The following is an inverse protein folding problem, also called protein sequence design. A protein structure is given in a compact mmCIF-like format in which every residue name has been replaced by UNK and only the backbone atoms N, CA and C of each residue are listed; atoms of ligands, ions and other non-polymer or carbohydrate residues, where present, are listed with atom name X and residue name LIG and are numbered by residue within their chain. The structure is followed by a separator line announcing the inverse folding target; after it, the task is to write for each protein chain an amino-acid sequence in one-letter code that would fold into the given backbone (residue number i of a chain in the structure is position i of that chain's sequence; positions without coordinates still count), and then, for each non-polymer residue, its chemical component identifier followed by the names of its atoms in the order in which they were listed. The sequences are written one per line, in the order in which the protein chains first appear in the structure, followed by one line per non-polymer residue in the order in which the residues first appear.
data_IF_432421251493
#
_entry.id   IF_432421251493
#
_cell.length_a   1.000
_cell.length_b   1.000
_cell.length_c   1.000
_cell.angle_alpha   90.00
_cell.angle_beta   90.00
_cell.angle_gamma   90.00
#
_symmetry.space_group_name_H-M   'P 1'
#
loop_
_entity.id
_entity.type
_entity.pdbx_description
1 polymer ?
#
# COMPACT_ATOMS: atom_id res chain seq x y z
N UNK A 1 16.96 20.41 7.82
CA UNK A 1 16.92 20.42 6.63
C UNK A 1 15.81 18.78 6.76
N UNK A 2 16.39 18.02 5.52
CA UNK A 2 15.37 16.79 5.67
C UNK A 2 16.71 15.78 4.91
N UNK A 3 16.44 14.33 5.23
CA UNK A 3 17.13 13.47 5.47
C UNK A 3 16.92 12.73 4.36
N UNK A 4 17.92 12.31 3.73
CA UNK A 4 17.31 11.67 2.47
C UNK A 4 17.62 10.08 2.57
N UNK A 5 17.75 8.79 2.02
CA UNK A 5 18.32 7.72 2.03
C UNK A 5 18.84 7.52 0.71
N UNK A 6 19.77 6.46 1.68
CA UNK A 6 21.19 6.06 0.11
C UNK A 6 21.07 5.14 -0.86
N UNK A 7 20.87 5.57 -1.78
CA UNK A 7 21.19 4.42 -3.23
C UNK A 7 22.16 3.20 -3.08
N UNK A 8 21.47 1.86 -2.88
CA UNK A 8 22.09 0.95 -2.67
C UNK A 8 22.40 0.75 -4.05
N UNK A 9 22.22 0.60 -5.10
CA UNK A 9 22.54 0.76 -6.44
C UNK A 9 21.00 1.24 -7.19
N UNK A 10 20.26 0.16 -7.47
CA UNK A 10 19.09 0.05 -8.18
C UNK A 10 17.83 0.44 -7.11
N UNK A 11 18.01 1.05 -5.55
CA UNK A 11 16.96 0.78 -4.76
C UNK A 11 16.38 2.39 -4.88
N UNK A 12 16.00 3.15 -5.94
CA UNK A 12 15.36 4.34 -5.80
C UNK A 12 14.10 4.04 -5.65
N UNK A 13 13.04 2.91 -6.17
CA UNK A 13 11.39 2.84 -6.68
C UNK A 13 11.69 2.73 -4.74
N UNK A 14 12.41 1.87 -3.97
CA UNK A 14 12.27 1.92 -2.27
C UNK A 14 12.06 3.43 -1.69
N UNK A 15 13.59 3.57 -1.89
CA UNK A 15 14.23 5.02 -1.22
C UNK A 15 12.58 5.95 -1.62
N UNK A 16 12.08 6.59 -2.67
CA UNK A 16 11.28 7.46 -3.16
C UNK A 16 9.94 6.86 -2.58
N UNK A 17 9.35 5.62 -2.32
CA UNK A 17 8.42 5.30 -1.69
C UNK A 17 8.33 5.42 -0.13
N UNK A 18 9.75 4.89 0.29
CA UNK A 18 9.47 5.09 2.04
C UNK A 18 9.30 6.50 2.47
N UNK A 19 9.89 7.50 1.53
CA UNK A 19 9.92 9.02 1.76
C UNK A 19 8.38 9.47 1.35
N UNK A 20 7.85 8.63 0.44
CA UNK A 20 6.10 8.99 0.66
C UNK A 20 5.52 8.92 1.48
N UNK A 21 5.57 7.66 2.23
CA UNK A 21 4.77 7.33 2.82
C UNK A 21 5.14 7.76 4.48
N UNK A 22 6.69 8.18 4.96
CA UNK A 22 6.99 8.99 5.71
C UNK A 22 6.35 9.87 6.33
N UNK A 23 6.30 10.59 4.81
CA UNK A 23 5.37 12.08 4.93
C UNK A 23 3.66 11.88 5.21
N UNK A 24 3.02 10.78 5.42
CA UNK A 24 1.69 10.58 5.77
C UNK A 24 1.78 10.74 7.50
N UNK A 25 1.57 11.81 8.14
CA UNK A 25 2.12 11.94 9.63
C UNK A 25 1.10 11.22 10.55
N UNK A 26 0.12 10.53 9.86
CA UNK A 26 -0.55 9.66 10.90
C UNK A 26 -0.37 8.20 10.56
N UNK A 27 0.32 7.60 9.15
CA UNK A 27 0.64 6.64 9.47
C UNK A 27 2.11 6.55 9.76
N UNK A 28 2.97 7.40 9.99
CA UNK A 28 4.52 7.44 10.66
C UNK A 28 4.32 7.76 11.68
N UNK A 29 3.20 8.34 12.76
CA UNK A 29 3.25 8.31 14.34
C UNK A 29 2.98 7.23 14.63
N UNK A 30 1.89 6.24 14.22
CA UNK A 30 1.04 4.98 14.24
C UNK A 30 2.71 3.90 14.34
N UNK A 31 3.08 4.10 13.10
CA UNK A 31 4.19 3.23 13.01
C UNK A 31 5.33 3.52 13.84
N UNK A 32 5.72 4.17 14.65
CA UNK A 32 6.53 4.33 15.39
C UNK A 32 6.40 3.83 16.92
N UNK A 33 5.26 4.16 16.82
CA UNK A 33 4.29 3.77 18.23
C UNK A 33 3.83 1.43 18.39
N UNK A 34 4.15 1.25 16.92
CA UNK A 34 4.07 -0.29 17.48
C UNK A 34 4.90 -1.03 18.29
N UNK A 35 4.62 -1.76 18.74
CA UNK A 35 5.36 -2.69 20.32
C UNK A 35 6.18 -3.51 19.25
N UNK A 36 7.42 -3.33 19.26
CA UNK A 36 8.47 -3.93 18.88
C UNK A 36 9.50 -4.95 19.52
N UNK A 37 9.36 -4.52 20.70
CA UNK A 37 10.04 -5.44 21.89
C UNK A 37 10.02 -6.76 22.16
N UNK A 38 10.00 -7.02 21.48
CA UNK A 38 9.85 -9.10 20.90
C UNK A 38 11.36 -9.16 21.10
N UNK A 39 12.86 -8.47 21.24
CA UNK A 39 14.18 -8.80 21.13
C UNK A 39 14.24 -9.46 19.68
N UNK A 40 13.64 -9.59 18.82
CA UNK A 40 14.06 -9.08 17.38
C UNK A 40 14.88 -8.35 16.74
N UNK A 41 15.60 -7.95 16.95
CA UNK A 41 16.57 -6.58 16.50
C UNK A 41 16.37 -6.25 14.79
N UNK A 42 16.39 -7.57 13.89
CA UNK A 42 16.36 -8.00 12.98
C UNK A 42 14.71 -8.40 11.91
N UNK A 43 13.85 -7.51 12.80
CA UNK A 43 12.12 -7.65 12.55
C UNK A 43 11.79 -6.34 11.57
N UNK A 44 10.78 -6.42 10.43
CA UNK A 44 10.36 -5.87 9.10
C UNK A 44 10.28 -4.50 10.08
N UNK A 45 9.35 -4.09 11.20
CA UNK A 45 8.68 -3.31 11.46
C UNK A 45 10.11 -2.60 12.53
N UNK A 46 11.00 -3.31 13.43
CA UNK A 46 11.83 -2.77 14.04
C UNK A 46 12.59 -1.50 12.77
N UNK A 47 13.50 -2.43 11.67
CA UNK A 47 13.85 -1.80 10.94
C UNK A 47 13.21 -0.83 10.38
N UNK A 48 11.95 -0.72 10.04
CA UNK A 48 11.44 0.79 9.35
C UNK A 48 11.52 1.56 10.45
N UNK A 49 11.04 0.63 11.54
CA UNK A 49 10.85 1.95 12.63
C UNK A 49 12.13 2.87 12.93
N UNK A 50 13.56 2.01 12.78
CA UNK A 50 15.00 2.43 12.89
C UNK A 50 14.67 3.80 11.92
N UNK A 51 14.13 3.27 10.06
CA UNK A 51 14.61 4.16 9.25
C UNK A 51 13.79 5.35 9.48
N UNK A 52 13.01 5.07 10.25
CA UNK A 52 11.59 6.42 10.54
C UNK A 52 11.88 7.13 11.39
N UNK A 53 12.47 6.64 12.59
CA UNK A 53 12.77 7.38 13.39
C UNK A 53 14.44 8.40 13.26
N UNK A 54 15.14 7.79 12.02
CA UNK A 54 16.33 8.38 11.78
C UNK A 54 15.41 9.70 10.96
N UNK A 55 14.59 9.20 9.77
CA UNK A 55 14.07 10.51 9.19
C UNK A 55 13.74 11.75 9.48
N UNK A 56 12.92 11.13 11.14
CA UNK A 56 12.51 11.87 11.95
C UNK A 56 13.63 13.08 12.72
N UNK A 57 14.86 12.55 13.48
CA UNK A 57 15.44 13.02 14.64
C UNK A 57 16.57 13.20 14.02
N UNK A 58 17.53 13.00 12.98
CA UNK A 58 18.59 12.71 12.42
C UNK A 58 19.31 14.47 11.98
N UNK A 59 20.08 15.05 12.02
CA UNK A 59 20.56 16.06 11.31
C UNK A 59 21.28 15.65 9.69
N UNK A 60 21.78 14.08 9.79
CA UNK A 60 22.67 13.57 9.13
C UNK A 60 21.96 13.86 7.27
N UNK A 61 22.97 14.09 6.54
CA UNK A 61 22.16 14.08 5.10
C UNK A 61 21.47 13.16 4.87
N UNK A 62 21.65 11.33 5.06
CA UNK A 62 21.06 10.75 4.92
C UNK A 62 20.72 9.43 5.67
N UNK A 63 19.83 8.36 5.52
CA UNK A 63 20.30 7.32 6.54
C UNK A 63 20.79 6.33 5.57
N UNK A 64 21.61 4.95 6.01
CA UNK A 64 22.20 4.39 5.43
C UNK A 64 20.75 2.71 5.14
N UNK A 65 20.34 2.37 4.17
CA UNK A 65 19.16 1.54 4.25
C UNK A 65 19.55 0.12 4.37
N UNK A 66 21.15 -0.36 4.28
CA UNK A 66 21.41 -1.46 3.93
C UNK A 66 21.01 -2.77 5.18
N UNK A 67 20.76 -2.60 6.25
CA UNK A 67 20.28 -3.08 7.14
C UNK A 67 18.56 -3.55 6.63
N UNK A 68 17.98 -2.38 6.27
CA UNK A 68 16.45 -2.57 5.91
C UNK A 68 16.78 -3.41 4.81
N UNK A 69 17.44 -3.03 3.89
CA UNK A 69 17.29 -4.36 2.46
C UNK A 69 17.41 -5.62 2.73
N UNK A 70 18.19 -5.80 4.17
CA UNK A 70 18.98 -7.13 4.44
C UNK A 70 17.87 -8.46 5.33
N UNK A 71 17.05 -7.83 5.87
CA UNK A 71 15.84 -7.90 6.41
C UNK A 71 14.36 -8.18 5.29
N UNK A 72 13.99 -6.99 4.73
CA UNK A 72 13.43 -6.91 3.90
C UNK A 72 13.74 -7.86 2.51
N UNK A 73 12.48 -8.95 2.62
CA UNK A 73 13.10 -10.39 1.91
C UNK A 73 12.00 -10.50 0.93
N UNK A 74 11.86 -10.65 -0.71
CA UNK A 74 10.75 -11.22 -1.16
C UNK A 74 9.77 -12.35 -0.69
N UNK A 75 9.31 -13.15 -1.62
CA UNK A 75 8.56 -14.03 -1.21
C UNK A 75 9.46 -15.50 -0.98
N UNK A 76 10.55 -15.64 -1.36
CA UNK A 76 11.03 -16.94 -1.72
C UNK A 76 11.99 -16.72 -0.56
N UNK A 77 12.22 -15.52 0.39
CA UNK A 77 12.78 -15.84 1.91
C UNK A 77 14.41 -14.57 1.00
N UNK A 78 14.60 -14.69 0.10
CA UNK A 78 15.60 -13.81 -0.29
C UNK A 78 15.48 -12.60 -0.14
N UNK A 79 16.21 -11.69 0.75
CA UNK A 79 16.90 -10.69 0.96
C UNK A 79 16.45 -9.71 -0.21
N UNK A 80 16.81 -8.07 -0.26
CA UNK A 80 15.67 -7.47 -1.38
C UNK A 80 17.34 -7.16 -2.53
N UNK A 81 17.51 -7.66 -3.32
CA UNK A 81 18.48 -7.74 -4.23
C UNK A 81 18.60 -5.86 -5.12
N UNK A 82 19.57 -5.35 -4.38
CA UNK A 82 19.67 -4.06 -4.17
C UNK A 82 20.50 -3.79 -5.65
N UNK A 83 20.61 -4.73 -6.42
CA UNK A 83 21.56 -4.28 -7.86
C UNK A 83 19.78 -4.43 -9.07
N UNK A 84 19.06 -5.38 -8.62
CA UNK A 84 17.75 -5.42 -9.32
C UNK A 84 16.81 -4.32 -9.42
N UNK A 85 15.92 -3.50 -10.10
CA UNK A 85 14.92 -2.54 -10.39
C UNK A 85 13.59 -3.75 -10.20
N UNK A 86 12.90 -2.94 -9.78
CA UNK A 86 11.23 -3.66 -9.10
C UNK A 86 10.58 -2.79 -9.40
N UNK A 87 9.00 -2.69 -9.78
CA UNK A 87 7.99 -2.18 -10.12
C UNK A 87 7.76 -1.21 -8.49
N UNK A 88 7.17 -0.07 -8.21
CA UNK A 88 7.06 0.72 -7.18
C UNK A 88 5.92 -0.21 -6.75
N UNK A 89 4.74 -0.52 -7.53
CA UNK A 89 3.77 -0.84 -6.85
C UNK A 89 3.66 -2.61 -6.30
N UNK A 90 4.58 -3.66 -7.39
CA UNK A 90 5.34 -4.65 -6.66
C UNK A 90 5.79 -4.45 -4.63
N UNK A 91 6.84 -3.61 -4.73
CA UNK A 91 7.51 -3.24 -3.73
C UNK A 91 6.45 -2.68 -2.71
N UNK A 92 5.12 -1.91 -2.91
CA UNK A 92 4.23 -1.36 -2.38
C UNK A 92 3.24 -2.57 -1.70
N UNK A 93 2.78 -3.31 -2.51
CA UNK A 93 1.58 -4.48 -2.36
C UNK A 93 2.74 -5.16 -1.05
N UNK A 94 3.96 -5.74 -1.80
CA UNK A 94 5.20 -6.69 -0.72
C UNK A 94 4.80 -6.03 0.60
N UNK A 95 5.59 -4.92 0.48
CA UNK A 95 5.38 -4.11 2.23
C UNK A 95 4.45 -4.13 3.15
N UNK A 96 3.35 -4.04 2.16
CA UNK A 96 2.13 -3.56 3.06
C UNK A 96 1.53 -5.11 3.35
N UNK A 97 1.67 -6.13 2.78
CA UNK A 97 1.36 -7.61 3.34
C UNK A 97 2.36 -7.80 4.35
N UNK A 98 3.16 -7.55 4.68
CA UNK A 98 4.21 -8.03 4.96
C UNK A 98 4.06 -7.60 6.36
N UNK A 99 4.18 -6.03 6.50
CA UNK A 99 3.79 -4.85 7.47
C UNK A 99 2.26 -5.24 8.21
N UNK A 100 0.95 -6.29 7.23
CA UNK A 100 0.05 -6.61 7.78
C UNK A 100 -0.07 -7.41 8.84
N UNK A 101 0.83 -8.45 8.15
CA UNK A 101 1.55 -9.53 8.86
C UNK A 101 2.10 -9.53 10.23
N UNK A 102 3.19 -8.37 10.35
CA UNK A 102 3.63 -8.23 11.52
C UNK A 102 2.96 -7.49 12.58
N UNK A 103 1.61 -6.79 11.81
CA UNK A 103 0.97 -6.30 12.90
C UNK A 103 -0.41 -6.36 13.20
N UNK A 104 -0.51 -7.96 12.82
CA UNK A 104 -1.74 -8.90 13.10
C UNK A 104 -2.23 -8.75 14.43
N UNK A 105 -1.47 -8.82 15.21
CA UNK A 105 -1.60 -9.59 16.79
C UNK A 105 -0.96 -7.99 17.49
N UNK A 106 -1.17 -6.36 16.87
CA UNK A 106 -0.45 -5.31 17.50
C UNK A 106 -1.96 -4.39 18.07
N UNK A 107 -1.85 -3.67 18.03
CA UNK A 107 -2.78 -2.61 18.25
C UNK A 107 -3.50 -2.16 16.73
N UNK A 108 -2.20 -1.76 16.26
CA UNK A 108 -2.03 -1.30 14.78
C UNK A 108 -2.56 -1.81 14.00
N UNK A 109 -3.08 -3.29 14.48
CA UNK A 109 -3.55 -4.33 12.98
C UNK A 109 -4.28 -3.47 11.70
N UNK A 110 -4.84 -2.56 12.09
CA UNK A 110 -5.88 -2.18 10.71
C UNK A 110 -4.65 -0.37 10.23
N UNK A 111 -3.80 -0.30 10.67
CA UNK A 111 -2.95 0.62 10.50
C UNK A 111 -2.92 1.06 9.10
N UNK A 112 -2.48 -0.13 8.45
CA UNK A 112 -2.79 0.76 6.52
C UNK A 112 -3.97 0.70 6.19
N UNK A 113 -4.88 -0.01 6.40
CA UNK A 113 -6.36 0.21 6.25
C UNK A 113 -7.28 1.49 6.74
N UNK A 114 -7.01 2.03 7.38
CA UNK A 114 -6.79 3.13 7.76
C UNK A 114 -6.32 4.48 7.81
N UNK A 115 -5.17 4.17 7.52
CA UNK A 115 -4.49 5.44 6.33
C UNK A 115 -4.32 5.54 5.06
N UNK A 116 -4.77 4.65 4.81
CA UNK A 116 -4.72 4.16 2.76
C UNK A 116 -5.93 3.59 2.32
N UNK A 117 -6.11 2.41 3.53
CA UNK A 117 -7.62 1.97 2.40
C UNK A 117 -9.04 2.53 2.09
N UNK A 118 -9.34 1.60 0.76
CA UNK A 118 -10.70 2.56 0.16
C UNK A 118 -11.54 1.26 -0.55
N UNK A 119 -12.65 1.30 -0.53
CA UNK A 119 -13.48 -0.01 -0.84
C UNK A 119 -13.94 0.39 -2.49
N UNK A 120 -14.43 -0.21 -3.27
CA UNK A 120 -14.41 -0.19 -4.43
C UNK A 120 -15.85 -1.39 -4.76
N UNK A 121 -17.08 -0.97 -5.52
CA UNK A 121 -17.63 -1.47 -5.60
C UNK A 121 -18.21 -2.23 -7.08
N UNK A 122 -17.78 -3.84 -7.50
CA UNK A 122 -18.10 -3.83 -8.71
C UNK A 122 -19.43 -4.16 -8.78
N UNK A 123 -20.58 -3.84 -9.57
CA UNK A 123 -21.78 -4.08 -9.86
C UNK A 123 -21.51 -4.66 -11.51
N UNK A 124 -22.94 -5.58 -11.26
CA UNK A 124 -23.49 -6.30 -12.49
C UNK A 124 -24.63 -5.79 -12.55
N UNK A 125 -25.37 -4.80 -13.64
CA UNK A 125 -26.89 -4.34 -13.95
C UNK A 125 -27.27 -5.61 -15.12
N UNK A 126 -28.41 -6.06 -15.08
CA UNK A 126 -29.16 -6.54 -16.09
C UNK A 126 -30.16 -5.62 -16.73
N UNK A 127 -30.06 -5.19 -18.03
CA UNK A 127 -30.83 -4.19 -18.78
C UNK A 127 -32.47 -5.04 -19.28
N UNK A 128 -32.39 -6.04 -18.96
CA UNK A 128 -33.33 -7.10 -19.71
C UNK A 128 -34.22 -7.33 -18.66
N UNK A 129 -35.37 -7.37 -18.84
CA UNK A 129 -36.29 -8.10 -17.83
C UNK A 129 -36.31 -9.23 -17.22
N UNK A 130 -35.84 -9.76 -16.13
CA UNK A 130 -35.47 -10.96 -15.71
C UNK A 130 -36.09 -11.39 -14.62
N UNK A 131 -36.53 -12.86 -14.31
CA UNK A 131 -36.89 -13.43 -13.33
C UNK A 131 -36.17 -13.85 -12.41
N UNK A 132 -36.20 -13.45 -10.82
CA UNK A 132 -34.88 -14.50 -9.69
C UNK A 132 -36.11 -14.59 -8.70
N UNK A 133 -36.35 -15.82 -9.01
CA UNK A 133 -37.08 -16.55 -7.65
C UNK A 133 -38.59 -16.32 -8.30
N UNK A 134 -39.47 -15.54 -7.20
CA UNK A 134 -40.67 -15.13 -7.46
C UNK A 134 -40.99 -13.58 -7.80
N UNK A 135 -39.58 -12.73 -7.37
CA UNK A 135 -40.11 -11.55 -8.42
C UNK A 135 -39.11 -11.49 -9.26
N UNK A 136 -40.20 -10.66 -10.11
CA UNK A 136 -39.62 -9.81 -11.55
C UNK A 136 -39.21 -8.68 -11.41
N UNK A 137 -38.06 -8.67 -11.79
CA UNK A 137 -37.06 -7.08 -12.18
C UNK A 137 -37.04 -7.19 -13.52
N UNK A 138 -36.99 -5.36 -14.17
CA UNK A 138 -37.08 -4.65 -15.05
C UNK A 138 -37.60 -3.14 -15.17
N UNK A 139 -37.48 -2.49 -15.87
CA UNK A 139 -37.63 -0.77 -16.29
C UNK A 139 -36.99 -0.31 -15.00
N UNK A 140 -37.58 0.21 -14.59
CA UNK A 140 -37.33 1.27 -12.91
C UNK A 140 -36.58 0.49 -12.45
N UNK A 141 -36.76 -1.03 -12.24
CA UNK A 141 -36.00 -1.71 -10.93
C UNK A 141 -35.27 -3.09 -11.54
N UNK A 142 -33.98 -2.37 -12.57
CA UNK A 142 -33.37 -3.73 -12.68
C UNK A 142 -33.03 -4.70 -11.90
N UNK A 143 -32.39 -6.13 -12.04
CA UNK A 143 -31.65 -6.73 -10.78
C UNK A 143 -30.27 -6.37 -11.58
N UNK A 144 -29.69 -6.48 -10.07
CA UNK A 144 -28.55 -6.00 -9.76
C UNK A 144 -27.80 -6.86 -8.93
N UNK A 145 -26.64 -7.29 -9.10
CA UNK A 145 -25.12 -8.10 -8.60
C UNK A 145 -24.66 -7.21 -8.11
N UNK A 146 -23.65 -7.00 -6.57
CA UNK A 146 -22.71 -6.50 -5.92
C UNK A 146 -21.81 -6.72 -5.48
N UNK A 147 -20.23 -6.77 -5.59
CA UNK A 147 -19.36 -7.31 -4.92
C UNK A 147 -18.41 -5.88 -4.45
N UNK A 148 -18.46 -6.22 -3.17
CA UNK A 148 -17.31 -5.08 -2.53
C UNK A 148 -15.54 -5.86 -2.35
N UNK A 149 -14.58 -4.76 -2.77
CA UNK A 149 -13.55 -5.01 -2.71
C UNK A 149 -12.87 -4.36 -1.96
N UNK A 150 -11.89 -4.63 -1.43
CA UNK A 150 -11.20 -3.46 -0.90
C UNK A 150 -9.60 -3.28 -1.33
N UNK A 151 -9.45 -1.67 -1.56
CA UNK A 151 -7.78 -1.50 -2.53
C UNK A 151 -7.15 -0.49 -1.49
N UNK A 152 -5.77 -0.13 -1.74
CA UNK A 152 -4.86 0.58 -1.07
C UNK A 152 -4.43 1.65 -2.07
N UNK A 153 -4.48 1.00 -3.26
CA UNK A 153 -4.25 2.11 -4.80
C UNK A 153 -5.26 1.91 -6.03
N UNK A 154 -5.41 3.05 -6.55
CA UNK A 154 -6.17 2.96 -7.83
C UNK A 154 -5.61 3.09 -9.05
N UNK A 155 -5.67 1.78 -9.86
CA UNK A 155 -5.22 2.00 -10.84
C UNK A 155 -5.68 2.68 -11.94
N UNK A 156 -5.11 3.92 -12.82
CA UNK A 156 -5.66 4.86 -13.37
C UNK A 156 -5.01 4.61 -15.20
N UNK A 157 -6.69 4.54 -15.91
CA UNK A 157 -6.17 4.44 -17.42
C UNK A 157 -5.29 5.46 -17.71
N UNK A 158 -4.34 5.62 -18.07
CA UNK A 158 -3.06 6.86 -18.79
C UNK A 158 -3.76 7.13 -19.82
N UNK A 159 -3.70 5.39 -21.21
CA UNK A 159 -3.94 5.75 -22.51
C UNK A 159 -5.00 6.49 -23.13
N UNK A 160 -4.55 7.62 -23.84
CA UNK A 160 -6.00 8.09 -24.32
C UNK A 160 -6.09 9.21 -23.23
N UNK A 161 -6.28 9.58 -21.88
CA UNK A 161 -6.45 10.40 -20.85
C UNK A 161 -5.77 11.60 -20.96
N UNK A 162 -6.66 12.88 -20.74
CA UNK A 162 -5.60 14.08 -20.77
C UNK A 162 -5.75 14.77 -19.37
N UNK A 163 -6.63 13.84 -17.98
CA UNK A 163 -6.10 14.21 -16.53
C UNK A 163 -7.08 13.01 -15.93
N UNK A 164 -6.24 13.24 -14.65
CA UNK A 164 -6.90 11.96 -13.63
C UNK A 164 -8.31 11.83 -13.65
N UNK A 165 -9.28 12.90 -13.78
CA UNK A 165 -10.25 13.49 -13.70
C UNK A 165 -10.86 12.25 -15.12
N UNK A 166 -10.28 12.41 -16.24
CA UNK A 166 -11.32 11.32 -17.43
C UNK A 166 -10.84 9.49 -16.65
N UNK A 167 -9.63 9.68 -16.35
CA UNK A 167 -9.57 8.22 -16.07
C UNK A 167 -10.30 7.85 -14.90
N UNK A 168 -10.47 8.77 -13.61
CA UNK A 168 -11.49 8.48 -12.39
C UNK A 168 -12.56 7.99 -13.20
N UNK A 169 -13.30 8.60 -13.87
CA UNK A 169 -14.75 8.63 -14.82
C UNK A 169 -14.82 7.51 -15.22
N UNK A 170 -13.71 6.41 -15.33
CA UNK A 170 -14.10 4.77 -16.09
C UNK A 170 -14.32 3.90 -14.87
N UNK A 171 -14.37 4.35 -13.68
CA UNK A 171 -14.79 3.55 -12.27
C UNK A 171 -16.22 4.01 -11.83
N UNK A 172 -17.16 4.52 -12.98
CA UNK A 172 -18.32 4.79 -12.67
C UNK A 172 -19.27 4.86 -14.29
N UNK A 173 -18.08 5.16 -14.67
CA UNK A 173 -18.78 4.45 -15.99
C UNK A 173 -18.88 3.28 -17.15
N UNK A 174 -20.30 2.69 -16.70
CA UNK A 174 -20.38 1.51 -17.19
C UNK A 174 -21.96 1.25 -18.34
#
# INVERSE_FOLDING_TARGET
GYVGLRNLGATCYMNSLIQQLFYVPEFRRNLLQVDTNTGQFNGLMYQLQCLFSFLQESDKQFYDTWEFCQVFTDYDGQPLNITQQMDVDEYLNMLFEKMEESLKKTPQKNLLRDCFGGKIVHQIICKENVKVGDIEYGGDNPYKSEREESFYTLQLEVKHKRSILESLNLYVEG
#
